data_IF_430379623016
#
_entry.id   IF_430379623016
#
_cell.length_a   1.000
_cell.length_b   1.000
_cell.length_c   1.000
_cell.angle_alpha   90.00
_cell.angle_beta   90.00
_cell.angle_gamma   90.00
#
_symmetry.space_group_name_H-M   'P 1'
#
loop_
_entity.id
_entity.type
_entity.pdbx_description
1 polymer ?
#
# COMPACT_ATOMS: atom_id res chain seq x y z
N UNK A 1 -36.28 32.42 73.99
CA UNK A 1 -35.06 32.70 72.62
C UNK A 1 -35.19 30.92 71.84
N UNK A 2 -36.38 30.69 70.92
CA UNK A 2 -36.47 29.67 70.18
C UNK A 2 -35.55 29.87 69.63
N UNK A 3 -34.68 28.35 69.62
CA UNK A 3 -33.76 28.44 67.70
C UNK A 3 -34.49 27.30 67.07
N UNK A 4 -35.23 28.24 65.92
CA UNK A 4 -36.00 27.54 64.64
C UNK A 4 -35.23 26.46 63.81
N UNK A 5 -35.06 25.13 64.01
CA UNK A 5 -34.84 23.91 62.95
C UNK A 5 -35.38 24.43 61.33
N UNK A 6 -34.19 24.83 60.62
CA UNK A 6 -34.48 24.54 59.43
C UNK A 6 -34.49 22.99 59.11
N UNK A 7 -35.35 22.43 57.93
CA UNK A 7 -35.88 21.12 57.74
C UNK A 7 -34.77 20.94 56.48
N UNK A 8 -33.86 19.52 56.67
CA UNK A 8 -33.08 19.43 55.79
C UNK A 8 -33.41 18.96 54.25
N UNK A 9 -32.86 19.12 53.19
CA UNK A 9 -33.40 19.17 51.99
C UNK A 9 -33.04 17.34 52.00
N UNK A 10 -33.61 16.68 50.89
CA UNK A 10 -33.62 15.44 50.25
C UNK A 10 -32.54 15.39 49.77
N UNK A 11 -31.54 14.61 49.82
CA UNK A 11 -30.74 13.86 49.07
C UNK A 11 -31.07 13.54 47.71
N UNK A 12 -30.42 14.07 46.58
CA UNK A 12 -30.84 13.77 45.06
C UNK A 12 -29.82 12.20 44.75
N UNK A 13 -30.85 11.44 44.39
CA UNK A 13 -30.53 9.96 44.12
C UNK A 13 -30.56 10.48 42.56
N UNK A 14 -30.30 10.65 41.62
CA UNK A 14 -30.59 10.55 39.67
C UNK A 14 -29.55 9.71 39.82
N UNK A 15 -28.57 9.24 40.05
CA UNK A 15 -27.31 8.53 39.54
C UNK A 15 -27.31 6.95 39.10
N UNK A 16 -28.17 6.26 40.05
CA UNK A 16 -28.90 4.79 39.85
C UNK A 16 -29.96 4.42 39.10
N UNK A 17 -30.44 5.41 38.78
CA UNK A 17 -31.43 5.24 37.48
C UNK A 17 -31.33 5.52 36.73
N UNK A 18 -30.27 6.68 36.24
CA UNK A 18 -29.92 7.06 35.15
C UNK A 18 -28.47 5.69 34.84
N UNK A 19 -28.07 5.36 35.26
CA UNK A 19 -27.18 3.99 35.22
C UNK A 19 -28.08 3.22 34.72
N UNK A 20 -29.00 2.53 35.29
CA UNK A 20 -29.99 1.62 34.88
C UNK A 20 -30.55 1.55 33.71
N UNK A 21 -31.01 3.28 33.16
CA UNK A 21 -32.02 3.06 32.12
C UNK A 21 -30.70 3.45 31.05
N UNK A 22 -29.43 3.53 31.00
CA UNK A 22 -28.05 3.67 30.16
C UNK A 22 -27.79 2.36 29.89
N UNK A 23 -27.83 1.31 30.99
CA UNK A 23 -27.87 -0.48 30.61
C UNK A 23 -28.59 -1.21 30.27
N UNK A 24 -29.89 -0.64 30.16
CA UNK A 24 -31.07 -0.87 29.85
C UNK A 24 -31.01 -1.00 28.34
N UNK A 25 -30.87 0.01 28.12
CA UNK A 25 -30.82 1.19 26.58
C UNK A 25 -29.70 0.22 26.18
N UNK A 26 -28.35 -0.06 26.65
CA UNK A 26 -27.35 -0.87 25.61
C UNK A 26 -27.61 -2.50 25.71
N UNK A 27 -28.15 -3.11 26.63
CA UNK A 27 -28.61 -4.56 26.44
C UNK A 27 -29.62 -4.77 25.13
N UNK A 28 -30.51 -3.47 25.32
CA UNK A 28 -31.74 -3.82 24.08
C UNK A 28 -30.80 -3.47 22.62
N UNK A 29 -29.98 -2.57 22.86
CA UNK A 29 -28.71 -2.74 21.17
C UNK A 29 -28.09 -3.78 21.07
N UNK A 30 -27.36 -4.23 22.13
CA UNK A 30 -27.05 -5.63 21.90
C UNK A 30 -27.80 -6.48 21.87
N UNK A 31 -28.98 -6.86 22.31
CA UNK A 31 -29.92 -7.77 21.94
C UNK A 31 -30.11 -7.15 20.38
N UNK A 32 -30.60 -6.33 19.87
CA UNK A 32 -30.88 -5.99 18.80
C UNK A 32 -29.78 -5.79 17.88
N UNK A 33 -28.62 -5.99 18.25
CA UNK A 33 -27.15 -6.22 17.27
C UNK A 33 -27.27 -7.72 17.11
N UNK A 34 -27.69 -8.41 18.39
CA UNK A 34 -27.32 -10.11 18.22
C UNK A 34 -28.18 -10.39 17.04
N UNK A 35 -29.42 -10.19 17.61
CA UNK A 35 -30.75 -10.44 16.56
C UNK A 35 -30.30 -9.98 15.22
N UNK A 36 -29.92 -9.00 14.69
CA UNK A 36 -29.72 -8.68 13.22
C UNK A 36 -28.39 -9.40 12.82
N UNK A 37 -27.47 -10.12 13.67
CA UNK A 37 -26.32 -10.81 12.99
C UNK A 37 -27.44 -11.96 13.10
N UNK A 38 -28.00 -12.75 13.75
CA UNK A 38 -28.51 -13.76 13.65
C UNK A 38 -29.83 -13.83 12.20
N UNK A 39 -30.35 -12.56 12.09
CA UNK A 39 -30.79 -12.70 10.65
C UNK A 39 -30.55 -12.67 9.35
N UNK A 40 -29.32 -12.12 9.88
CA UNK A 40 -27.96 -12.08 8.57
C UNK A 40 -27.44 -13.24 8.43
N UNK A 41 -26.96 -14.37 9.74
CA UNK A 41 -26.51 -15.52 9.36
C UNK A 41 -27.62 -16.39 9.14
N UNK A 42 -28.81 -16.53 9.19
CA UNK A 42 -29.64 -17.78 9.17
C UNK A 42 -30.69 -17.58 7.99
N UNK A 43 -30.53 -16.61 7.89
CA UNK A 43 -31.55 -16.33 6.18
C UNK A 43 -32.93 -16.93 6.55
N UNK A 44 -33.44 -17.07 7.10
CA UNK A 44 -34.82 -17.68 7.81
C UNK A 44 -35.31 -17.19 9.09
N UNK A 45 -36.62 -16.22 8.89
CA UNK A 45 -37.17 -16.20 10.17
C UNK A 45 -38.53 -16.67 9.94
N UNK A 46 -39.16 -17.55 10.48
CA UNK A 46 -40.39 -17.88 10.46
C UNK A 46 -41.36 -18.58 9.20
N UNK A 47 -40.07 -19.26 8.65
CA UNK A 47 -40.17 -19.67 7.53
C UNK A 47 -40.38 -19.20 6.02
N UNK A 48 -40.20 -18.12 5.93
CA UNK A 48 -39.95 -16.78 4.82
C UNK A 48 -38.39 -16.88 4.94
N UNK A 49 -38.30 -17.40 3.51
CA UNK A 49 -36.78 -16.97 3.43
C UNK A 49 -36.73 -15.96 2.55
N UNK A 50 -36.09 -15.09 3.55
CA UNK A 50 -35.39 -13.79 3.73
C UNK A 50 -34.11 -13.78 2.31
N UNK A 51 -34.24 -14.33 1.63
CA UNK A 51 -33.11 -14.48 0.69
C UNK A 51 -33.04 -13.12 0.25
N UNK A 52 -31.99 -12.26 1.55
CA UNK A 52 -31.25 -11.28 1.02
C UNK A 52 -30.14 -11.04 -0.38
N UNK A 53 -30.67 -11.83 -1.56
CA UNK A 53 -29.87 -11.99 -2.53
C UNK A 53 -29.32 -10.57 -3.36
N UNK A 54 -28.49 -10.05 -2.60
CA UNK A 54 -27.93 -8.62 -3.17
C UNK A 54 -28.22 -9.18 -4.85
N UNK A 55 -28.92 -8.30 -5.62
CA UNK A 55 -28.67 -8.38 -7.13
C UNK A 55 -27.62 -7.67 -7.45
N UNK A 56 -26.61 -8.21 -8.58
CA UNK A 56 -25.54 -7.42 -9.22
C UNK A 56 -25.86 -7.01 -10.08
N UNK A 57 -25.85 -5.80 -11.01
CA UNK A 57 -25.86 -5.42 -12.33
C UNK A 57 -24.58 -5.35 -13.21
N UNK A 58 -24.52 -5.76 -14.35
CA UNK A 58 -23.10 -5.38 -14.75
C UNK A 58 -23.39 -4.62 -16.04
N UNK A 59 -23.34 -3.41 -16.82
CA UNK A 59 -23.57 -3.14 -18.07
C UNK A 59 -22.31 -3.02 -18.53
N UNK A 60 -22.02 -3.57 -19.48
CA UNK A 60 -21.21 -3.69 -20.75
C UNK A 60 -20.69 -1.90 -21.42
N UNK A 61 -19.49 -1.60 -21.32
CA UNK A 61 -18.96 -0.85 -22.42
C UNK A 61 -18.51 -1.30 -23.50
N UNK A 62 -18.92 -0.77 -24.80
CA UNK A 62 -18.53 -1.31 -25.98
C UNK A 62 -16.72 -0.70 -26.14
N UNK A 63 -16.33 -1.62 -27.20
CA UNK A 63 -14.69 -0.76 -26.67
C UNK A 63 -14.75 0.18 -28.02
N UNK A 64 -13.71 1.21 -27.41
CA UNK A 64 -13.86 2.17 -28.15
C UNK A 64 -12.08 2.15 -28.65
N UNK A 65 -11.72 2.73 -29.90
CA UNK A 65 -10.40 2.62 -30.29
C UNK A 65 -9.65 4.29 -30.47
N UNK A 66 -9.13 4.94 -30.06
CA UNK A 66 -7.97 6.12 -29.67
C UNK A 66 -7.11 6.40 -30.31
N UNK A 67 -6.10 7.15 -31.66
CA UNK A 67 -5.28 7.41 -32.05
C UNK A 67 -4.76 8.68 -30.70
N UNK A 68 -3.49 8.27 -29.64
CA UNK A 68 -3.99 9.53 -28.60
C UNK A 68 -2.37 8.99 -28.27
N UNK A 69 -1.24 9.58 -27.53
CA UNK A 69 0.01 9.25 -27.01
C UNK A 69 -0.21 9.29 -25.77
N UNK A 70 -1.67 10.42 -24.78
CA UNK A 70 -1.36 10.40 -23.43
C UNK A 70 -2.79 9.75 -23.11
N UNK A 71 -3.17 9.18 -21.68
CA UNK A 71 -4.02 8.70 -21.36
C UNK A 71 -4.02 9.37 -19.88
N UNK A 72 -5.07 9.81 -19.59
CA UNK A 72 -5.79 10.33 -18.02
C UNK A 72 -7.24 10.05 -17.80
N UNK A 73 -7.10 9.19 -16.26
CA UNK A 73 -8.10 8.42 -15.78
C UNK A 73 -8.05 8.88 -14.38
N UNK A 74 -9.32 9.73 -14.54
CA UNK A 74 -10.41 9.89 -13.19
C UNK A 74 -11.40 9.10 -12.72
N UNK A 75 -11.33 9.33 -11.12
CA UNK A 75 -12.08 8.14 -10.35
C UNK A 75 -12.54 8.45 -9.50
N UNK A 76 -13.80 7.63 -8.25
CA UNK A 76 -13.58 8.06 -6.92
C UNK A 76 -13.19 6.43 -6.65
N UNK A 77 -14.06 5.79 -6.30
CA UNK A 77 -14.18 3.90 -6.46
C UNK A 77 -14.35 2.95 -6.81
N UNK A 78 -13.82 3.54 -8.22
CA UNK A 78 -13.63 2.74 -9.29
C UNK A 78 -12.36 1.89 -9.86
N UNK A 79 -12.55 0.89 -10.51
CA UNK A 79 -11.10 -0.47 -10.86
C UNK A 79 -10.68 0.03 -12.14
N UNK A 80 -9.57 0.29 -12.30
CA UNK A 80 -8.98 1.06 -13.55
C UNK A 80 -7.45 -0.25 -13.55
N UNK A 81 -8.06 -0.90 -15.29
CA UNK A 81 -7.12 -2.01 -15.59
C UNK A 81 -6.21 -2.09 -16.67
N UNK A 82 -5.23 -1.40 -16.50
CA UNK A 82 -3.81 -1.39 -17.53
C UNK A 82 -3.72 -2.45 -18.15
N UNK A 83 -3.68 -2.93 -19.49
CA UNK A 83 -3.18 -3.72 -20.33
C UNK A 83 -2.32 -3.53 -21.53
N UNK A 84 -1.27 -4.37 -21.91
CA UNK A 84 -0.31 -3.98 -23.06
C UNK A 84 -1.73 -4.51 -24.11
N UNK A 85 -1.80 -3.75 -25.49
CA UNK A 85 -1.99 -3.69 -26.96
C UNK A 85 -0.82 -3.91 -27.83
N UNK A 86 -1.10 -5.18 -28.71
CA UNK A 86 -0.05 -4.83 -29.92
C UNK A 86 0.26 -3.82 -30.87
N UNK A 87 -1.09 -3.24 -31.16
CA UNK A 87 -1.80 -2.22 -31.95
C UNK A 87 -1.34 -1.05 -31.46
N UNK A 88 -1.52 0.10 -32.62
CA UNK A 88 -0.77 1.65 -32.35
C UNK A 88 -1.92 2.07 -31.77
N UNK A 89 -3.29 1.97 -31.46
CA UNK A 89 -4.44 2.56 -30.97
C UNK A 89 -5.04 2.05 -29.53
N UNK A 90 -5.06 2.88 -28.37
CA UNK A 90 -5.26 2.74 -27.08
C UNK A 90 -6.79 2.46 -27.19
N UNK A 91 -7.26 0.98 -26.54
CA UNK A 91 -8.73 0.57 -26.40
C UNK A 91 -8.70 0.51 -25.13
N UNK A 92 -10.08 1.46 -24.81
CA UNK A 92 -10.79 1.74 -24.11
C UNK A 92 -12.29 0.59 -23.82
N UNK A 93 -12.46 0.25 -22.96
CA UNK A 93 -13.72 -0.70 -22.31
C UNK A 93 -13.66 -1.33 -21.24
N UNK A 94 -14.86 -1.63 -20.94
CA UNK A 94 -15.33 -2.16 -19.26
C UNK A 94 -16.55 -1.57 -18.91
N UNK A 95 -17.04 -1.80 -17.83
CA UNK A 95 -18.00 -2.39 -17.37
C UNK A 95 -18.67 -1.40 -16.12
N UNK A 96 -20.20 -1.11 -15.69
CA UNK A 96 -20.49 -0.12 -14.77
C UNK A 96 -21.34 -1.23 -13.92
N UNK A 97 -20.95 -1.49 -12.70
CA UNK A 97 -21.49 -2.38 -11.62
C UNK A 97 -22.36 -1.43 -10.80
N UNK A 98 -23.49 -2.29 -10.54
CA UNK A 98 -24.30 -1.78 -9.57
C UNK A 98 -24.79 -2.47 -8.47
N UNK A 99 -25.34 -2.53 -7.44
CA UNK A 99 -25.66 -3.26 -6.96
C UNK A 99 -27.17 -2.43 -5.75
N UNK A 100 -27.91 -4.04 -5.66
CA UNK A 100 -29.81 -3.88 -5.06
C UNK A 100 -29.81 -5.02 -4.47
N UNK A 101 -31.16 -4.68 -4.03
CA UNK A 101 -32.36 -5.43 -3.54
C UNK A 101 -32.80 -6.71 -4.53
N UNK A 102 -33.24 -5.88 -5.80
CA UNK A 102 -33.68 -6.64 -6.77
C UNK A 102 -32.89 -6.03 -8.17
N UNK A 103 -32.95 -7.07 -9.19
CA UNK A 103 -32.49 -6.59 -10.76
C UNK A 103 -32.02 -5.29 -11.16
N UNK A 104 -33.77 -4.50 -10.89
CA UNK A 104 -33.80 -3.50 -11.54
C UNK A 104 -33.10 -2.36 -10.24
N UNK A 105 -33.04 -2.26 -8.97
CA UNK A 105 -32.29 -1.85 -7.88
C UNK A 105 -30.97 -1.18 -8.50
N UNK A 106 -30.40 -2.98 -8.65
CA UNK A 106 -28.76 -2.77 -9.56
C UNK A 106 -28.59 -2.23 -10.26
N UNK A 107 -29.59 -2.96 -11.58
CA UNK A 107 -29.04 -1.70 -13.01
C UNK A 107 -29.61 0.03 -12.78
N UNK A 108 -30.34 0.37 -11.69
CA UNK A 108 -30.68 1.71 -11.73
C UNK A 108 -29.09 2.18 -10.97
N UNK A 109 -28.61 1.32 -10.10
CA UNK A 109 -27.61 1.67 -9.52
C UNK A 109 -26.18 1.72 -10.73
N UNK A 110 -26.25 0.91 -11.21
CA UNK A 110 -25.21 1.26 -12.24
C UNK A 110 -25.21 1.72 -13.46
N UNK A 111 -26.57 2.65 -13.40
CA UNK A 111 -26.83 4.02 -14.49
C UNK A 111 -26.06 5.24 -13.56
N UNK A 112 -26.08 5.31 -12.26
CA UNK A 112 -25.71 6.47 -11.58
C UNK A 112 -24.35 6.69 -11.70
N UNK A 113 -23.26 5.80 -12.66
CA UNK A 113 -21.85 5.88 -13.08
C UNK A 113 -21.90 6.41 -14.19
N UNK A 114 -21.68 7.73 -14.40
CA UNK A 114 -21.48 8.41 -15.58
C UNK A 114 -20.08 8.31 -15.90
N UNK A 115 -19.18 7.11 -17.22
CA UNK A 115 -18.48 7.81 -17.56
C UNK A 115 -17.98 8.57 -18.70
N UNK A 116 -17.43 9.74 -18.73
CA UNK A 116 -17.27 10.74 -19.97
C UNK A 116 -16.00 10.45 -20.15
N UNK A 117 -16.04 10.48 -21.49
CA UNK A 117 -14.74 10.17 -22.25
C UNK A 117 -14.58 11.45 -23.60
N UNK A 118 -13.65 12.10 -23.47
CA UNK A 118 -13.12 12.50 -24.42
C UNK A 118 -11.54 13.14 -24.89
N UNK A 119 -11.63 13.02 -25.91
CA UNK A 119 -10.24 12.99 -26.87
C UNK A 119 -10.13 14.17 -27.63
N UNK A 120 -9.20 15.24 -26.23
CA UNK A 120 -8.22 16.22 -27.14
C UNK A 120 -7.17 16.36 -27.59
N UNK A 121 -6.75 16.76 -28.59
CA UNK A 121 -5.75 16.37 -29.57
C UNK A 121 -5.20 15.41 -29.49
N UNK A 122 -3.72 14.78 -28.68
CA UNK A 122 -3.06 13.62 -28.66
C UNK A 122 -3.30 12.82 -27.08
N UNK A 123 -4.49 13.80 -26.01
CA UNK A 123 -4.59 12.93 -25.26
C UNK A 123 -6.08 12.96 -24.98
N UNK A 124 -6.40 11.11 -24.38
CA UNK A 124 -7.64 10.81 -23.81
C UNK A 124 -8.09 11.12 -22.53
N UNK A 125 -8.68 11.70 -22.49
CA UNK A 125 -9.53 12.01 -21.03
C UNK A 125 -10.39 10.59 -20.69
N UNK A 126 -10.82 10.42 -19.64
CA UNK A 126 -11.55 9.19 -19.30
C UNK A 126 -11.97 9.71 -17.91
N UNK A 127 -12.90 10.10 -17.60
CA UNK A 127 -13.81 10.31 -16.21
C UNK A 127 -14.72 9.84 -15.77
N UNK A 128 -14.75 9.37 -14.61
CA UNK A 128 -15.82 8.19 -13.76
C UNK A 128 -16.48 9.33 -12.90
N UNK A 129 -17.69 9.71 -13.10
CA UNK A 129 -18.71 10.50 -12.13
C UNK A 129 -19.87 9.76 -11.58
N UNK A 130 -19.88 9.90 -10.04
CA UNK A 130 -20.60 8.77 -9.25
C UNK A 130 -21.56 10.00 -8.68
N UNK A 131 -23.06 9.94 -9.52
CA UNK A 131 -24.04 10.68 -9.00
C UNK A 131 -24.02 10.98 -7.29
N UNK A 132 -24.09 12.45 -6.66
CA UNK A 132 -24.40 11.89 -5.50
C UNK A 132 -25.68 11.65 -4.66
N UNK A 133 -26.14 10.56 -4.10
CA UNK A 133 -26.70 9.64 -3.88
C UNK A 133 -27.57 10.60 -2.15
N UNK A 134 -28.85 10.23 -2.24
CA UNK A 134 -29.90 11.33 -1.53
C UNK A 134 -30.18 10.62 -0.49
N UNK A 135 -30.21 9.11 -0.72
CA UNK A 135 -30.58 7.70 0.34
C UNK A 135 -29.48 7.16 1.22
N UNK A 136 -30.20 6.92 2.21
CA UNK A 136 -29.21 5.69 2.83
C UNK A 136 -29.40 4.65 2.35
N UNK A 137 -27.53 4.26 1.88
CA UNK A 137 -27.62 2.70 0.64
C UNK A 137 -26.96 1.88 1.77
N UNK A 138 -27.95 0.56 2.10
CA UNK A 138 -27.28 -0.50 2.52
C UNK A 138 -26.86 -1.27 1.46
N UNK A 139 -25.34 -1.30 1.76
CA UNK A 139 -24.93 -2.22 0.53
C UNK A 139 -23.49 -1.87 0.11
N UNK A 140 -23.01 -2.15 -1.04
CA UNK A 140 -22.13 -1.58 -2.24
C UNK A 140 -22.01 -0.67 -2.95
N UNK A 141 -21.30 0.03 -2.76
CA UNK A 141 -21.32 1.27 -3.99
C UNK A 141 -21.36 0.90 -5.74
N UNK A 142 -21.56 1.61 -6.27
CA UNK A 142 -21.91 1.14 -7.73
C UNK A 142 -20.35 1.55 -8.07
N UNK A 143 -20.08 1.25 -8.96
CA UNK A 143 -18.43 1.41 -9.86
C UNK A 143 -18.39 1.24 -10.92
N UNK A 144 -17.60 1.79 -11.50
CA UNK A 144 -16.86 1.11 -12.61
C UNK A 144 -15.72 0.38 -12.74
N UNK A 145 -15.66 -0.46 -13.90
CA UNK A 145 -14.37 -1.04 -13.90
C UNK A 145 -13.96 -0.89 -15.47
N UNK A 146 -12.55 -0.05 -15.64
CA UNK A 146 -12.31 0.77 -16.64
C UNK A 146 -11.02 -0.44 -17.14
N UNK A 147 -11.06 -1.14 -18.55
CA UNK A 147 -9.86 -1.90 -18.82
C UNK A 147 -8.95 -1.04 -20.20
N UNK A 148 -8.08 -0.72 -19.76
CA UNK A 148 -7.34 0.06 -21.10
C UNK A 148 -6.14 -0.42 -21.40
N UNK A 149 -6.30 -1.03 -22.86
CA UNK A 149 -5.41 -1.47 -23.68
C UNK A 149 -4.13 -0.50 -24.15
N UNK A 150 -2.88 -0.53 -23.85
CA UNK A 150 -2.42 0.58 -23.70
C UNK A 150 -0.82 0.00 -24.61
N UNK A 151 -0.57 0.68 -25.89
CA UNK A 151 0.41 0.62 -26.84
C UNK A 151 1.81 1.06 -25.71
N UNK A 152 3.06 0.55 -27.06
CA UNK A 152 4.15 0.62 -25.55
C UNK A 152 4.63 2.46 -25.52
N UNK A 153 4.34 3.11 -26.31
CA UNK A 153 4.61 4.08 -26.62
C UNK A 153 4.00 5.65 -26.25
N UNK A 154 2.54 4.93 -25.69
CA UNK A 154 1.68 5.93 -24.64
C UNK A 154 1.93 6.27 -23.24
N UNK A 155 1.78 7.26 -22.69
CA UNK A 155 1.99 7.61 -21.46
C UNK A 155 0.26 7.71 -20.71
N UNK A 156 0.66 6.89 -19.59
CA UNK A 156 -1.05 7.46 -18.68
C UNK A 156 -0.31 7.91 -17.54
N UNK A 157 -1.79 8.34 -17.08
CA UNK A 157 -2.29 9.23 -15.73
C UNK A 157 -2.94 8.63 -15.22
N UNK A 158 -3.37 8.16 -13.99
CA UNK A 158 -4.31 7.24 -13.19
C UNK A 158 -4.73 7.79 -11.75
N UNK A 159 -5.62 8.88 -12.08
CA UNK A 159 -5.81 9.47 -10.21
C UNK A 159 -7.07 8.55 -9.91
N UNK A 160 -6.91 7.88 -8.87
CA UNK A 160 -8.46 7.37 -7.93
C UNK A 160 -8.36 8.17 -6.59
N UNK A 161 -9.96 7.94 -6.00
CA UNK A 161 -9.86 8.43 -4.49
C UNK A 161 -9.82 7.17 -3.85
N UNK A 162 -10.68 5.72 -4.30
CA UNK A 162 -10.60 4.68 -3.29
C UNK A 162 -10.63 3.84 -4.35
N UNK A 163 -10.05 3.96 -5.62
CA UNK A 163 -9.99 2.76 -6.36
C UNK A 163 -8.81 2.10 -6.33
N UNK A 164 -9.27 0.95 -7.16
CA UNK A 164 -7.36 0.31 -6.86
C UNK A 164 -7.08 -0.18 -8.57
N UNK A 165 -5.73 0.13 -9.06
CA UNK A 165 -5.04 -0.06 -10.14
C UNK A 165 -4.56 -1.43 -10.46
N UNK A 166 -4.89 -2.09 -11.69
CA UNK A 166 -3.99 -3.04 -12.10
C UNK A 166 -3.29 -3.26 -13.46
N UNK A 167 -1.91 -3.36 -13.27
CA UNK A 167 -1.40 -2.92 -14.31
C UNK A 167 -0.81 -4.77 -14.91
N UNK A 168 -0.84 -4.83 -16.23
CA UNK A 168 -0.98 -6.32 -16.72
C UNK A 168 -0.31 -6.20 -18.01
N UNK A 169 1.61 -6.62 -17.98
CA UNK A 169 1.98 -6.46 -19.03
C UNK A 169 2.51 -5.62 -19.38
N UNK A 170 2.49 -4.54 -19.06
CA UNK A 170 2.48 -2.67 -19.49
C UNK A 170 3.76 -2.38 -19.92
N UNK A 171 4.31 -1.85 -21.18
CA UNK A 171 5.27 -1.55 -21.74
C UNK A 171 5.56 -0.03 -22.04
N UNK A 172 4.62 0.71 -20.82
CA UNK A 172 4.46 1.90 -21.41
C UNK A 172 4.79 2.80 -19.84
N UNK A 173 5.00 4.37 -19.80
CA UNK A 173 5.33 4.78 -18.54
C UNK A 173 4.37 5.73 -17.99
N UNK A 174 4.47 5.58 -16.78
CA UNK A 174 3.74 7.00 -16.41
C UNK A 174 3.29 6.88 -14.80
N UNK A 175 2.13 7.39 -14.38
CA UNK A 175 1.80 7.73 -13.01
C UNK A 175 0.14 7.00 -12.42
N UNK A 176 0.38 6.70 -10.91
CA UNK A 176 -0.74 5.79 -10.54
C UNK A 176 -0.48 6.92 -9.00
N UNK A 177 -1.94 7.70 -8.71
CA UNK A 177 -2.14 8.30 -7.52
C UNK A 177 -3.30 7.78 -7.41
N UNK A 178 -3.14 7.18 -5.93
CA UNK A 178 -4.64 6.77 -5.00
C UNK A 178 -4.61 7.43 -3.71
N UNK A 179 -5.57 7.72 -3.18
CA UNK A 179 -5.52 8.06 -1.67
C UNK A 179 -5.77 6.75 -0.85
N UNK A 180 -6.80 5.44 -1.20
CA UNK A 180 -7.29 4.50 -0.43
C UNK A 180 -7.71 3.47 -1.49
N UNK A 181 -6.64 3.07 -2.63
CA UNK A 181 -6.43 1.74 -3.23
C UNK A 181 -5.49 1.06 -3.63
N UNK A 182 -5.67 -0.01 -3.90
CA UNK A 182 -4.19 -1.01 -3.84
C UNK A 182 -3.96 -0.89 -5.40
N UNK A 183 -2.68 -1.02 -5.52
CA UNK A 183 -1.94 -1.10 -6.70
C UNK A 183 -1.23 -2.49 -7.27
N UNK A 184 -1.57 -2.83 -8.35
CA UNK A 184 -0.74 -3.84 -8.33
C UNK A 184 -0.60 -4.30 -9.86
N UNK A 185 1.14 -4.47 -9.79
CA UNK A 185 1.81 -4.28 -11.15
C UNK A 185 2.54 -4.98 -11.58
N UNK A 186 2.46 -5.72 -12.56
CA UNK A 186 2.81 -7.13 -13.22
C UNK A 186 3.19 -7.28 -14.26
N UNK A 187 4.80 -7.97 -14.86
CA UNK A 187 5.11 -7.62 -15.80
C UNK A 187 5.33 -6.54 -16.64
N UNK A 188 5.80 -5.48 -16.18
CA UNK A 188 5.65 -4.09 -16.48
C UNK A 188 7.30 -3.95 -16.91
N UNK A 189 6.90 -2.34 -18.33
CA UNK A 189 8.49 -1.81 -17.98
C UNK A 189 8.10 -0.85 -18.77
N UNK A 190 9.69 0.05 -18.25
CA UNK A 190 9.38 1.73 -18.23
C UNK A 190 9.77 2.14 -16.98
N UNK A 191 9.41 3.30 -16.71
CA UNK A 191 9.08 4.96 -16.03
C UNK A 191 8.11 4.17 -15.24
N UNK A 192 7.65 3.71 -13.95
CA UNK A 192 6.88 3.79 -13.40
C UNK A 192 6.75 4.07 -11.78
N UNK A 193 5.75 5.72 -11.64
CA UNK A 193 5.63 5.79 -10.25
C UNK A 193 4.43 5.95 -9.73
N UNK A 194 4.25 5.79 -8.23
CA UNK A 194 3.04 5.23 -7.66
C UNK A 194 2.58 5.76 -6.25
N UNK A 195 1.89 6.79 -6.26
CA UNK A 195 1.58 7.55 -5.05
C UNK A 195 0.36 7.36 -4.53
N UNK A 196 0.54 7.06 -2.91
CA UNK A 196 -0.98 6.52 -2.25
C UNK A 196 -0.71 7.15 -1.33
N UNK A 197 -2.35 7.15 -0.49
CA UNK A 197 -2.12 7.50 1.13
C UNK A 197 -2.17 6.26 1.90
N UNK A 198 -2.95 5.48 1.82
CA UNK A 198 -3.21 4.38 1.99
C UNK A 198 -3.76 3.30 1.44
N UNK A 199 -2.45 2.37 0.87
CA UNK A 199 -2.97 1.29 -0.09
C UNK A 199 -1.81 0.51 -0.37
N UNK A 200 -1.49 -1.12 -0.02
CA UNK A 200 -0.89 -1.62 -0.10
C UNK A 200 -0.52 -1.85 -1.72
N UNK A 201 1.31 -1.75 -2.44
CA UNK A 201 1.34 -2.02 -3.22
C UNK A 201 2.04 -2.80 -3.32
N UNK A 202 2.09 -3.95 -4.53
CA UNK A 202 2.46 -4.73 -4.95
C UNK A 202 3.32 -4.79 -6.55
N UNK A 203 4.75 -5.25 -6.84
CA UNK A 203 5.17 -4.80 -8.01
C UNK A 203 5.66 -6.11 -8.22
N UNK A 204 5.47 -6.71 -9.56
CA UNK A 204 6.55 -7.98 -9.53
C UNK A 204 6.66 -7.75 -11.30
N UNK A 205 7.79 -8.59 -11.30
CA UNK A 205 8.54 -8.66 -13.06
C UNK A 205 8.79 -7.27 -13.00
N UNK A 206 8.93 -6.16 -13.10
CA UNK A 206 9.22 -4.78 -13.30
C UNK A 206 10.91 -4.47 -13.50
N UNK A 207 10.79 -3.99 -15.31
CA UNK A 207 11.94 -3.78 -15.76
C UNK A 207 11.86 -2.57 -16.05
N UNK A 208 13.03 -1.91 -15.16
CA UNK A 208 13.04 0.43 -15.14
C UNK A 208 12.82 1.12 -13.82
N UNK A 209 12.33 1.93 -14.10
CA UNK A 209 12.24 3.14 -13.09
C UNK A 209 11.21 2.79 -12.18
N UNK A 210 11.12 2.69 -11.00
CA UNK A 210 10.39 2.55 -10.05
C UNK A 210 10.56 3.47 -8.90
N UNK A 211 9.42 4.58 -8.90
CA UNK A 211 9.21 5.70 -7.92
C UNK A 211 7.75 5.09 -6.99
N UNK A 212 8.04 4.99 -5.74
CA UNK A 212 6.82 4.91 -4.69
C UNK A 212 7.19 6.36 -3.59
N UNK A 213 5.44 6.63 -3.56
CA UNK A 213 5.54 7.60 -2.44
C UNK A 213 4.15 6.88 -1.54
N UNK A 214 4.53 6.56 -0.48
CA UNK A 214 2.84 6.38 0.39
C UNK A 214 3.08 7.00 1.62
N UNK A 215 2.23 6.98 2.55
CA UNK A 215 2.08 7.26 4.01
C UNK A 215 1.84 5.98 4.26
N UNK A 216 0.84 5.12 4.50
CA UNK A 216 0.62 3.98 5.52
C UNK A 216 0.20 3.13 4.27
N UNK A 217 0.98 2.16 4.25
CA UNK A 217 0.54 1.07 3.16
C UNK A 217 1.85 0.26 3.35
N UNK A 218 1.82 -0.95 2.92
CA UNK A 218 2.76 -1.89 2.73
C UNK A 218 3.57 -2.20 0.81
N UNK A 219 4.55 -2.15 0.90
CA UNK A 219 5.65 -2.53 -0.42
C UNK A 219 6.19 -4.00 -0.55
N UNK A 220 5.65 -4.33 -1.56
CA UNK A 220 6.78 -5.41 -2.23
C UNK A 220 6.35 -4.85 -3.79
N UNK A 221 8.02 -5.28 -3.62
CA UNK A 221 8.45 -5.03 -4.98
C UNK A 221 9.37 -6.05 -5.77
N UNK A 222 9.33 -6.30 -6.81
CA UNK A 222 10.55 -7.61 -7.14
C UNK A 222 10.66 -7.14 -8.36
N UNK A 223 11.86 -7.14 -8.71
CA UNK A 223 12.44 -6.92 -10.60
C UNK A 223 13.67 -6.57 -10.69
N UNK A 224 13.69 -5.78 -12.35
CA UNK A 224 15.18 -5.23 -12.19
C UNK A 224 14.89 -3.74 -12.15
N UNK A 225 15.61 -2.86 -10.99
CA UNK A 225 15.48 -1.45 -11.63
C UNK A 225 16.72 -0.60 -11.48
N UNK A 226 16.49 -0.21 -12.91
CA UNK A 226 17.69 1.05 -13.00
C UNK A 226 17.42 2.39 -11.99
N UNK A 227 16.67 2.57 -11.32
CA UNK A 227 16.42 3.54 -10.17
C UNK A 227 15.32 3.53 -9.34
N UNK A 228 15.29 2.77 -8.08
CA UNK A 228 14.28 2.64 -7.55
C UNK A 228 14.66 3.53 -6.23
N UNK A 229 13.54 4.23 -6.44
CA UNK A 229 12.87 5.03 -5.12
C UNK A 229 12.15 4.97 -4.52
N UNK A 230 11.74 4.69 -3.17
CA UNK A 230 10.74 4.32 -2.14
C UNK A 230 11.02 5.07 -0.75
N UNK A 231 9.35 6.35 -0.97
CA UNK A 231 9.80 6.88 0.27
C UNK A 231 8.47 6.53 0.90
N UNK A 232 8.54 5.92 2.22
CA UNK A 232 7.09 5.53 3.49
C UNK A 232 7.16 6.49 4.52
N UNK A 233 5.95 6.80 5.05
CA UNK A 233 5.75 7.15 6.04
C UNK A 233 5.60 6.00 7.44
N UNK A 234 4.90 5.02 7.58
CA UNK A 234 4.61 4.13 8.51
C UNK A 234 4.07 2.60 7.34
N UNK A 235 5.09 2.13 7.12
CA UNK A 235 4.82 0.82 6.53
C UNK A 235 5.88 -0.28 6.02
N UNK A 236 5.55 -1.27 5.68
CA UNK A 236 6.93 -2.56 5.47
C UNK A 236 7.25 -2.76 4.16
N UNK A 237 8.38 -2.42 3.99
CA UNK A 237 9.12 -2.43 2.74
C UNK A 237 9.94 -4.11 2.42
N UNK A 238 9.62 -4.04 1.61
CA UNK A 238 10.57 -5.64 0.95
C UNK A 238 10.39 -5.36 -0.20
N UNK A 239 11.73 -5.66 -0.87
CA UNK A 239 12.51 -5.39 -2.13
C UNK A 239 13.64 -6.66 -2.40
N UNK A 240 12.92 -7.17 -3.80
CA UNK A 240 13.57 -8.58 -4.08
C UNK A 240 14.53 -8.02 -5.38
N UNK A 241 15.64 -8.38 -5.88
CA UNK A 241 16.11 -8.70 -7.02
C UNK A 241 17.30 -7.68 -7.67
N UNK A 242 17.59 -6.77 -8.76
CA UNK A 242 18.78 -6.18 -8.67
C UNK A 242 18.18 -4.43 -8.99
N UNK A 243 19.32 -3.96 -8.41
CA UNK A 243 19.36 -2.71 -8.59
C UNK A 243 20.34 -1.99 -8.81
N UNK A 244 20.74 -0.61 -10.03
CA UNK A 244 21.25 -0.15 -10.33
C UNK A 244 21.61 1.29 -9.26
N UNK A 245 20.39 1.88 -9.17
CA UNK A 245 20.35 2.53 -7.83
C UNK A 245 19.09 2.83 -7.02
N UNK A 246 19.65 2.43 -5.44
CA UNK A 246 17.99 2.31 -4.52
C UNK A 246 18.48 3.32 -3.45
N UNK A 247 17.03 4.18 -3.52
CA UNK A 247 17.22 4.74 -2.21
C UNK A 247 15.85 4.99 -1.63
N UNK A 248 15.70 3.90 -0.40
CA UNK A 248 14.46 3.81 0.33
C UNK A 248 14.61 4.95 1.88
N UNK A 249 13.69 5.40 1.95
CA UNK A 249 13.54 5.89 3.24
C UNK A 249 12.40 5.93 3.72
N UNK A 250 12.02 5.19 5.17
CA UNK A 250 10.62 5.39 6.04
C UNK A 250 11.01 5.89 7.61
N UNK A 251 10.08 5.93 7.94
CA UNK A 251 9.93 6.69 9.34
C UNK A 251 9.60 5.51 10.20
N UNK A 252 8.79 4.87 9.98
CA UNK A 252 8.47 3.51 11.00
C UNK A 252 7.71 2.72 10.08
N UNK A 253 8.40 1.39 10.13
CA UNK A 253 8.46 0.45 9.27
C UNK A 253 9.88 -0.59 8.79
N UNK A 254 9.72 -1.67 8.63
CA UNK A 254 11.48 -2.61 8.59
C UNK A 254 11.22 -2.53 7.16
N UNK A 255 12.57 -2.40 6.95
CA UNK A 255 13.18 -2.69 5.36
C UNK A 255 13.27 -4.20 5.27
N UNK A 256 13.12 -4.89 4.51
CA UNK A 256 13.71 -5.92 3.83
C UNK A 256 14.12 -6.26 2.41
N UNK A 257 15.18 -5.96 2.45
CA UNK A 257 15.99 -6.62 1.09
C UNK A 257 16.86 -7.61 0.80
N UNK A 258 16.35 -8.27 -0.36
CA UNK A 258 17.18 -9.39 -1.21
C UNK A 258 17.87 -8.96 -2.30
N UNK A 259 19.14 -8.84 -2.13
CA UNK A 259 19.63 -7.99 -3.72
C UNK A 259 20.79 -9.41 -3.86
N UNK A 260 20.57 -9.76 -5.97
CA UNK A 260 21.30 -10.63 -6.16
C UNK A 260 22.22 -9.68 -6.56
N UNK A 261 22.33 -8.15 -7.23
CA UNK A 261 23.07 -7.41 -8.00
C UNK A 261 22.90 -5.84 -7.60
N UNK A 262 23.13 -5.33 -7.46
CA UNK A 262 23.21 -3.85 -7.22
C UNK A 262 24.93 -2.62 -7.23
N UNK A 263 24.64 -1.60 -7.54
CA UNK A 263 25.83 -1.02 -7.78
C UNK A 263 25.70 0.75 -6.82
N UNK A 264 24.59 0.76 -6.50
CA UNK A 264 24.58 1.87 -5.17
C UNK A 264 23.13 1.62 -4.77
N UNK A 265 23.43 1.14 -3.12
CA UNK A 265 22.00 1.44 -2.25
C UNK A 265 21.93 2.31 -0.81
N UNK A 266 21.11 3.13 -0.63
CA UNK A 266 20.71 3.93 0.43
C UNK A 266 19.55 3.30 1.33
N UNK A 267 19.76 3.33 2.65
CA UNK A 267 18.56 3.07 3.21
C UNK A 267 18.42 3.81 4.54
N UNK A 268 17.76 4.16 4.71
CA UNK A 268 17.41 4.61 5.98
C UNK A 268 16.06 4.46 6.75
N UNK A 269 15.88 4.61 8.03
CA UNK A 269 14.66 4.40 8.95
C UNK A 269 15.07 5.13 10.40
N UNK A 270 13.65 5.74 10.49
CA UNK A 270 13.54 6.05 12.00
C UNK A 270 13.63 4.93 13.24
N UNK A 271 12.55 4.36 12.72
CA UNK A 271 12.05 3.08 13.71
C UNK A 271 11.47 2.03 13.06
N UNK A 272 12.31 1.47 12.67
CA UNK A 272 12.56 -0.15 12.22
C UNK A 272 13.47 -0.76 11.90
N UNK A 273 13.71 -1.75 11.67
CA UNK A 273 14.53 -3.12 11.14
C UNK A 273 15.21 -3.26 10.11
N UNK A 274 16.47 -2.78 9.49
CA UNK A 274 16.63 -3.08 8.24
C UNK A 274 17.44 -4.50 8.27
N UNK A 275 16.63 -5.65 7.83
CA UNK A 275 17.06 -6.88 7.27
C UNK A 275 18.10 -6.88 5.57
N UNK A 276 18.61 -7.29 5.43
CA UNK A 276 19.74 -7.49 4.05
C UNK A 276 20.24 -8.71 3.68
N UNK A 277 20.07 -9.32 2.71
CA UNK A 277 20.55 -10.76 2.14
C UNK A 277 20.66 -10.48 0.89
N UNK A 278 22.12 -11.04 0.53
CA UNK A 278 22.61 -10.65 -1.09
C UNK A 278 23.80 -10.40 -0.89
N UNK A 279 24.78 -10.00 -2.27
CA UNK A 279 25.53 -9.26 -2.27
C UNK A 279 25.80 -7.70 -2.18
N UNK A 280 27.07 -7.77 -1.78
CA UNK A 280 27.24 -6.32 -1.79
C UNK A 280 27.19 -5.32 -2.96
N UNK A 281 26.79 -3.95 -2.71
CA UNK A 281 26.91 -3.35 -3.87
C UNK A 281 28.14 -2.92 -4.54
N UNK A 282 28.57 -2.43 -5.86
CA UNK A 282 29.76 -2.84 -6.22
C UNK A 282 30.86 -1.08 -5.58
N UNK A 283 29.89 -0.50 -5.76
CA UNK A 283 30.14 0.90 -4.94
C UNK A 283 29.88 1.28 -3.52
N UNK A 284 28.87 1.91 -3.27
CA UNK A 284 28.30 2.60 -1.80
C UNK A 284 27.24 1.60 -1.59
N UNK A 285 27.41 1.00 -0.41
CA UNK A 285 25.59 0.93 0.29
C UNK A 285 26.15 1.37 1.94
N UNK A 286 24.90 1.57 2.11
CA UNK A 286 24.80 3.08 3.40
C UNK A 286 23.31 2.34 4.08
N UNK A 287 23.24 2.21 5.13
CA UNK A 287 22.18 1.44 5.73
C UNK A 287 21.82 2.03 7.26
N UNK A 288 20.87 3.23 7.26
CA UNK A 288 21.39 3.96 8.78
C UNK A 288 19.81 3.97 9.57
N UNK A 289 19.56 3.59 10.48
CA UNK A 289 18.62 3.36 11.29
C UNK A 289 18.50 4.72 12.85
N UNK A 290 17.71 4.41 13.62
CA UNK A 290 18.00 5.52 15.06
C UNK A 290 17.54 4.40 16.06
N UNK A 291 15.76 4.17 15.73
CA UNK A 291 15.69 3.07 16.65
C UNK A 291 15.16 1.32 16.14
N UNK A 292 16.19 0.42 16.01
CA UNK A 292 15.97 -0.61 15.42
C UNK A 292 17.17 -1.58 14.65
N UNK A 293 17.48 -2.86 14.84
CA UNK A 293 17.89 -3.58 14.82
C UNK A 293 18.77 -3.79 12.90
N UNK A 294 20.35 -3.83 12.71
CA UNK A 294 20.43 -4.17 11.44
C UNK A 294 20.99 -5.25 11.14
N UNK A 295 20.29 -6.47 10.60
CA UNK A 295 20.54 -7.88 10.45
C UNK A 295 21.48 -7.84 8.90
N UNK A 296 22.59 -8.10 8.82
CA UNK A 296 23.00 -8.17 7.31
C UNK A 296 23.51 -9.87 7.29
N UNK A 297 23.17 -10.57 6.06
CA UNK A 297 23.35 -11.82 5.53
C UNK A 297 24.05 -11.59 4.00
N UNK A 298 25.45 -11.63 4.14
CA UNK A 298 26.29 -11.29 3.13
C UNK A 298 26.64 -12.56 2.61
N UNK A 299 26.74 -12.75 0.95
CA UNK A 299 27.37 -13.56 0.13
C UNK A 299 28.63 -13.58 0.40
N UNK A 300 29.38 -14.87 0.21
CA UNK A 300 30.77 -14.79 -0.15
C UNK A 300 31.33 -14.30 -1.06
N UNK A 301 32.45 -13.92 -2.29
CA UNK A 301 34.05 -13.65 -0.69
C UNK A 301 33.56 -11.91 -0.77
N UNK A 302 33.81 -11.65 0.39
CA UNK A 302 33.65 -10.34 0.95
C UNK A 302 34.72 -9.59 0.34
N UNK A 303 34.49 -8.56 -0.52
CA UNK A 303 35.39 -7.36 -0.78
C UNK A 303 35.26 -6.09 -0.79
N UNK A 304 34.79 -5.83 0.87
CA UNK A 304 34.50 -4.31 0.87
C UNK A 304 35.42 -3.53 2.33
N UNK A 305 34.97 -2.45 2.19
CA UNK A 305 35.85 -1.50 3.47
C UNK A 305 33.82 -1.23 4.25
N UNK A 306 34.16 -2.21 5.56
CA UNK A 306 33.01 -2.12 6.77
C UNK A 306 33.09 -0.92 7.54
N UNK A 307 32.55 -0.23 7.24
CA UNK A 307 32.22 0.88 8.82
C UNK A 307 30.58 0.58 9.71
N UNK A 308 30.88 0.09 10.58
CA UNK A 308 29.95 -0.07 11.41
C UNK A 308 29.62 0.29 12.78
N UNK A 309 28.45 1.49 13.01
CA UNK A 309 28.60 2.15 14.62
C UNK A 309 27.61 2.16 15.08
N UNK A 310 27.66 1.93 16.48
CA UNK A 310 26.26 1.52 16.66
C UNK A 310 26.42 2.88 18.54
N UNK A 311 25.61 3.09 18.92
CA UNK A 311 25.50 4.02 19.97
C UNK A 311 25.82 3.42 21.27
N UNK A 312 24.05 2.71 21.75
CA UNK A 312 23.90 1.99 22.59
C UNK A 312 23.29 0.42 22.66
N UNK A 313 23.89 -0.37 21.70
CA UNK A 313 23.54 -1.87 21.14
C UNK A 313 24.77 -2.68 20.93
N UNK A 314 24.88 -3.82 20.52
CA UNK A 314 25.76 -4.58 20.45
C UNK A 314 26.02 -5.42 18.84
N UNK A 315 27.60 -5.72 18.52
CA UNK A 315 27.56 -5.68 17.14
C UNK A 315 28.01 -7.38 17.47
N UNK A 316 27.42 -7.70 16.96
CA UNK A 316 27.33 -9.56 16.64
C UNK A 316 27.92 -10.11 15.61
N UNK A 317 29.34 -10.00 15.19
CA UNK A 317 30.26 -10.50 13.58
C UNK A 317 30.26 -11.28 14.06
N UNK A 318 31.04 -12.42 12.77
CA UNK A 318 31.78 -13.84 12.51
C UNK A 318 33.37 -13.36 13.36
N UNK A 319 33.43 -14.69 13.22
CA UNK A 319 35.02 -14.91 14.45
C UNK A 319 36.11 -14.61 13.66
N UNK A 320 35.98 -14.24 12.52
CA UNK A 320 37.01 -13.28 11.87
C UNK A 320 37.45 -11.75 11.72
N UNK A 321 36.22 -11.49 12.66
CA UNK A 321 36.24 -9.90 13.10
C UNK A 321 36.68 -10.08 14.72
N UNK A 322 37.23 -11.38 15.02
CA UNK A 322 37.35 -11.75 16.85
C UNK A 322 38.21 -10.49 17.19
N UNK A 323 39.17 -9.80 16.94
CA UNK A 323 39.94 -8.46 17.83
C UNK A 323 38.90 -7.10 18.18
N UNK A 324 37.96 -7.79 18.45
CA UNK A 324 36.91 -6.66 19.16
C UNK A 324 36.79 -7.15 20.37
N UNK A 325 36.46 -6.15 21.15
CA UNK A 325 35.84 -6.35 22.62
C UNK A 325 34.37 -6.63 22.54
N UNK A 326 33.81 -6.88 23.19
CA UNK A 326 32.41 -7.04 23.74
C UNK A 326 31.62 -5.98 23.60
N UNK A 327 32.21 -5.00 23.67
CA UNK A 327 31.80 -3.88 24.03
C UNK A 327 32.43 -2.43 22.83
N UNK A 328 32.51 -3.29 21.68
CA UNK A 328 33.35 -2.36 20.54
C UNK A 328 32.11 -1.29 20.14
N UNK A 329 31.53 -0.38 19.71
CA UNK A 329 30.59 0.49 19.36
C UNK A 329 30.91 1.07 18.23
N UNK A 330 31.98 1.03 17.95
CA UNK A 330 32.03 1.47 16.16
C UNK A 330 33.10 0.36 15.60
N UNK A 331 33.38 0.08 14.26
CA UNK A 331 34.22 -1.42 13.49
C UNK A 331 34.37 -0.63 12.67
N UNK A 332 35.84 -0.22 12.54
CA UNK A 332 36.20 0.01 10.27
C UNK A 332 37.08 -1.04 10.24
N UNK A 333 36.63 -2.02 9.13
CA UNK A 333 37.66 -3.41 8.70
C UNK A 333 37.76 -3.09 7.40
N UNK A 334 38.72 -3.72 6.48
CA UNK A 334 38.64 -3.94 5.08
C UNK A 334 39.08 -5.44 5.09
N UNK A 335 38.02 -6.01 3.84
CA UNK A 335 38.40 -7.17 3.46
C UNK A 335 38.70 -6.72 2.12
N UNK A 336 39.55 -7.76 1.65
CA UNK A 336 39.73 -8.00 0.08
C UNK A 336 40.54 -6.93 -0.25
N UNK A 337 40.43 -6.74 -1.30
CA UNK A 337 40.43 -4.62 -1.96
C UNK A 337 39.97 -3.64 -1.33
N UNK A 338 38.95 -4.05 -0.61
CA UNK A 338 38.10 -2.67 -0.10
C UNK A 338 37.55 -2.18 -1.23
N UNK A 339 36.93 -3.18 -2.58
CA UNK A 339 36.05 -2.12 -3.51
C UNK A 339 34.98 -1.49 -2.79
N UNK A 340 34.25 -2.49 -2.64
CA UNK A 340 32.63 -1.95 -2.00
C UNK A 340 32.83 -0.77 -0.36
N UNK A 341 32.21 -0.30 -0.59
CA UNK A 341 32.27 0.53 0.56
C UNK A 341 31.02 0.29 1.84
N UNK A 342 30.44 -0.30 2.42
CA UNK A 342 29.75 -1.01 3.41
C UNK A 342 29.91 -0.09 4.67
N UNK A 343 28.29 1.28 4.75
CA UNK A 343 28.41 1.52 6.03
C UNK A 343 27.03 1.11 6.39
N UNK A 344 26.65 1.02 7.84
CA UNK A 344 26.22 0.79 8.67
C UNK A 344 26.06 2.01 10.10
N UNK A 345 24.71 2.28 10.41
CA UNK A 345 24.48 3.02 11.69
C UNK A 345 23.35 3.37 12.36
N UNK A 346 23.62 2.65 13.37
CA UNK A 346 22.51 2.46 14.30
C UNK A 346 22.19 3.34 15.24
N UNK A 347 21.67 4.49 16.24
CA UNK A 347 21.60 4.85 17.41
C UNK A 347 21.32 3.85 18.43
N UNK A 348 20.24 3.21 18.51
CA UNK A 348 19.71 2.39 18.96
C UNK A 348 19.29 1.11 18.69
N UNK A 349 20.17 0.32 18.65
CA UNK A 349 19.92 -1.50 18.02
C UNK A 349 20.93 -2.14 18.06
N UNK A 350 21.09 -2.91 17.47
CA UNK A 350 22.27 -4.33 17.17
C UNK A 350 22.53 -4.26 16.03
N UNK A 351 23.43 -4.59 15.80
CA UNK A 351 24.41 -4.92 14.55
C UNK A 351 24.78 -6.40 14.36
N UNK A 352 24.34 -6.76 13.41
CA UNK A 352 24.43 -8.75 13.63
C UNK A 352 24.35 -8.61 11.80
N UNK A 353 26.00 -9.11 11.63
CA UNK A 353 26.72 -9.69 10.58
C UNK A 353 26.69 -10.90 10.16
N UNK A 354 26.21 -11.71 9.14
CA UNK A 354 26.31 -13.35 8.85
C UNK A 354 26.88 -13.22 7.35
N UNK A 355 27.75 -14.25 7.32
CA UNK A 355 28.46 -14.60 5.76
C UNK A 355 28.13 -15.91 5.58
N UNK A 356 27.70 -16.10 4.65
CA UNK A 356 26.79 -17.12 3.75
C UNK A 356 27.19 -17.58 2.56
N UNK A 357 27.98 -18.80 2.47
CA UNK A 357 28.72 -19.71 1.21
C UNK A 357 27.90 -19.53 -0.11
#
# INVERSE_FOLDING_TARGET
MKQTDLPSQPESLPGQLLRRRLLGIVLILIGLSWFLFELLSRGTIAGINLNLASADSAESISPQRFAVSRVEVTGINDQVILSRTTGEEVILSGERRGFGWAAQSATAAAMQVTIEVEQRGDTLYVHVRHQPQMMWHFGRDPYARLELALPSEVTFNVALMSGDATLQQVMASGTITTISGDVIASDTNGQLTIETTSGDIEVRNHDGSLRVVTVSGDLEAVGQFTDLQVETTDGDVVLRGKYTTARIITISGDVTIAVDDADQMRVETTNGNIRFTGQLAREMQEMVTISGDVELTINKPLDAQINFTTVSGRMRLPAQFAHQSANTRSLTQTFGQGRTMLKVETTSGDISLRLRE
#
